data_IF_684140500209
#
_entry.id   IF_684140500209
#
_cell.length_a   1.000
_cell.length_b   1.000
_cell.length_c   1.000
_cell.angle_alpha   90.00
_cell.angle_beta   90.00
_cell.angle_gamma   90.00
#
_symmetry.space_group_name_H-M   'P 1'
#
loop_
_entity.id
_entity.type
_entity.pdbx_description
1 polymer ?
#
# COMPACT_ATOMS: atom_id res chain seq x y z
N UNK A 1 -9.59 2.91 35.78
CA UNK A 1 -9.15 2.70 34.47
C UNK A 1 -9.58 3.92 33.57
N UNK A 2 -8.63 4.88 32.98
CA UNK A 2 -9.22 5.92 32.53
C UNK A 2 -9.16 5.58 30.99
N UNK A 3 -10.49 5.57 30.35
CA UNK A 3 -10.80 5.82 28.93
C UNK A 3 -9.66 6.87 28.39
N UNK A 4 -9.09 7.19 27.92
CA UNK A 4 -8.48 7.45 26.87
C UNK A 4 -9.34 7.94 25.71
N UNK A 5 -10.73 8.42 25.92
CA UNK A 5 -11.57 9.28 24.58
C UNK A 5 -10.85 10.19 23.82
N UNK A 6 -10.18 9.71 22.91
CA UNK A 6 -9.52 9.89 21.45
C UNK A 6 -11.01 10.74 21.24
N UNK A 7 -11.31 11.55 20.70
CA UNK A 7 -12.23 12.57 20.02
C UNK A 7 -11.97 11.93 18.56
N UNK A 8 -12.37 10.91 18.32
CA UNK A 8 -12.52 10.37 16.88
C UNK A 8 -13.76 11.52 16.25
N UNK A 9 -12.82 12.03 15.34
CA UNK A 9 -14.33 12.87 14.51
C UNK A 9 -14.83 12.37 13.57
N UNK A 10 -14.67 11.20 13.36
CA UNK A 10 -15.33 10.30 12.39
C UNK A 10 -16.11 8.95 13.14
N UNK A 11 -17.62 9.21 12.40
CA UNK A 11 -18.47 8.38 13.10
C UNK A 11 -18.11 6.77 12.84
N UNK A 12 -18.29 5.84 14.24
CA UNK A 12 -18.26 4.62 13.74
C UNK A 12 -17.09 3.76 13.23
N UNK A 13 -15.82 5.33 12.94
CA UNK A 13 -14.35 4.52 12.67
C UNK A 13 -14.36 3.33 13.01
N UNK A 14 -13.67 3.53 14.02
CA UNK A 14 -13.46 1.77 15.32
C UNK A 14 -14.43 0.60 14.53
N UNK A 15 -15.92 0.46 14.42
CA UNK A 15 -16.48 -0.26 14.04
C UNK A 15 -16.65 -0.56 12.54
N UNK A 16 -16.03 0.10 12.15
CA UNK A 16 -15.33 0.20 10.24
C UNK A 16 -14.25 -0.20 9.86
N UNK A 17 -12.92 -0.15 10.79
CA UNK A 17 -11.59 -1.10 11.12
C UNK A 17 -12.05 -2.69 11.36
N UNK A 18 -12.39 -2.48 12.77
CA UNK A 18 -13.29 -4.37 13.35
C UNK A 18 -14.10 -4.94 12.26
N UNK A 19 -15.08 -4.34 11.56
CA UNK A 19 -15.39 -5.35 9.99
C UNK A 19 -14.52 -5.24 9.31
N UNK A 20 -13.64 -4.42 8.59
CA UNK A 20 -12.73 -5.27 7.78
C UNK A 20 -12.04 -6.16 8.33
N UNK A 21 -11.17 -6.20 10.28
CA UNK A 21 -10.90 -7.66 10.40
C UNK A 21 -11.86 -8.60 10.23
N UNK A 22 -13.27 -8.55 10.34
CA UNK A 22 -14.50 -9.91 10.52
C UNK A 22 -14.27 -10.40 9.17
N UNK A 23 -14.19 -9.24 8.31
CA UNK A 23 -13.91 -9.65 6.79
C UNK A 23 -12.77 -10.48 5.91
N UNK A 24 -12.01 -10.31 7.04
CA UNK A 24 -10.53 -10.84 6.67
C UNK A 24 -9.71 -10.55 5.43
N UNK A 25 -9.93 -9.30 5.98
CA UNK A 25 -8.77 -8.21 5.57
C UNK A 25 -7.28 -8.05 5.95
N UNK A 26 -7.02 -8.55 5.04
CA UNK A 26 -4.97 -8.73 6.05
C UNK A 26 -4.78 -7.32 7.15
N UNK A 27 -4.25 -7.35 8.05
CA UNK A 27 -3.20 -6.60 8.79
C UNK A 27 -2.89 -5.54 8.06
N UNK A 28 -2.51 -5.33 6.75
CA UNK A 28 -1.82 -4.51 6.23
C UNK A 28 -2.92 -3.43 5.46
N UNK A 29 -3.68 -4.32 5.16
CA UNK A 29 -5.08 -3.90 4.53
C UNK A 29 -5.81 -2.60 5.62
N UNK A 30 -6.15 -3.23 6.90
CA UNK A 30 -6.72 -2.47 7.98
C UNK A 30 -5.93 -0.86 8.53
N UNK A 31 -4.54 -1.40 8.29
CA UNK A 31 -3.30 -0.51 8.94
C UNK A 31 -3.80 1.06 7.63
N UNK A 32 -3.29 -0.03 6.74
CA UNK A 32 -3.69 1.45 5.29
C UNK A 32 -4.94 2.40 5.50
N UNK A 33 -5.82 1.37 5.74
CA UNK A 33 -7.40 2.26 6.05
C UNK A 33 -7.18 2.92 7.05
N UNK A 34 -6.40 3.03 8.40
CA UNK A 34 -6.76 3.32 8.97
C UNK A 34 -5.85 4.75 9.09
N UNK A 35 -4.69 4.29 8.34
CA UNK A 35 -3.54 5.70 8.00
C UNK A 35 -4.43 6.73 7.20
N UNK A 36 -4.67 6.03 6.37
CA UNK A 36 -5.39 7.18 5.30
C UNK A 36 -6.74 8.26 5.79
N UNK A 37 -7.87 6.79 6.70
CA UNK A 37 -8.88 8.02 7.37
C UNK A 37 -7.99 9.14 8.34
N UNK A 38 -7.08 8.52 9.08
CA UNK A 38 -6.01 9.76 9.95
C UNK A 38 -6.20 10.82 9.35
N UNK A 39 -5.50 10.71 8.24
CA UNK A 39 -5.44 12.27 7.39
C UNK A 39 -6.92 12.86 6.79
N UNK A 40 -7.98 12.48 6.90
CA UNK A 40 -8.91 12.93 6.92
C UNK A 40 -9.62 13.65 8.04
N UNK A 41 -9.39 12.73 9.22
CA UNK A 41 -9.74 13.07 10.44
C UNK A 41 -9.00 14.76 10.58
N UNK A 42 -7.49 14.42 10.86
CA UNK A 42 -6.48 15.98 10.62
C UNK A 42 -7.07 16.68 9.79
N UNK A 43 -7.53 17.28 8.55
CA UNK A 43 -8.16 18.16 7.90
C UNK A 43 -9.08 18.59 8.32
N UNK A 44 -10.04 17.59 9.00
CA UNK A 44 -11.16 18.32 9.71
C UNK A 44 -11.11 19.01 10.72
N UNK A 45 -10.08 18.30 12.32
CA UNK A 45 -9.35 19.19 13.42
C UNK A 45 -8.75 20.64 12.41
N UNK A 46 -8.09 20.57 11.14
CA UNK A 46 -7.40 21.68 11.09
C UNK A 46 -8.46 22.60 10.62
N UNK A 47 -9.27 22.05 9.99
CA UNK A 47 -10.78 22.82 9.07
C UNK A 47 -11.66 23.69 9.85
N UNK A 48 -11.55 22.97 11.72
CA UNK A 48 -12.49 23.36 12.64
C UNK A 48 -13.95 22.87 12.30
N UNK A 49 -14.16 22.11 11.72
CA UNK A 49 -15.30 21.13 11.27
C UNK A 49 -16.19 20.17 11.60
N UNK A 50 -17.02 20.11 12.51
CA UNK A 50 -17.78 18.67 12.19
C UNK A 50 -18.02 17.97 11.08
N UNK A 51 -18.03 16.28 11.31
CA UNK A 51 -19.01 15.63 10.47
C UNK A 51 -19.83 15.96 9.74
N UNK A 52 -21.42 16.45 10.49
CA UNK A 52 -22.30 16.93 10.22
C UNK A 52 -22.68 18.13 9.06
N UNK A 53 -20.97 18.63 8.95
CA UNK A 53 -21.06 20.35 7.93
C UNK A 53 -20.46 19.34 6.45
N UNK A 54 -20.49 18.31 6.46
CA UNK A 54 -19.73 18.06 5.16
C UNK A 54 -20.75 17.74 4.03
N UNK A 55 -19.79 18.09 2.87
CA UNK A 55 -20.84 18.29 2.02
C UNK A 55 -19.64 18.46 0.95
N UNK A 56 -20.29 18.56 -0.51
CA UNK A 56 -19.40 18.92 -1.60
C UNK A 56 -18.39 19.70 -1.71
N UNK A 57 -18.47 20.56 -1.25
CA UNK A 57 -17.23 21.75 -1.56
C UNK A 57 -15.97 21.41 -0.50
N UNK A 58 -16.61 20.76 0.91
CA UNK A 58 -15.33 20.34 1.85
C UNK A 58 -14.88 18.87 1.09
N UNK A 59 -15.48 18.33 0.66
CA UNK A 59 -14.77 17.11 -0.36
C UNK A 59 -13.87 17.43 -1.44
N UNK A 60 -14.34 18.90 -1.90
CA UNK A 60 -12.81 19.25 -3.15
C UNK A 60 -12.18 20.06 -2.23
N UNK A 61 -12.30 20.57 -1.26
CA UNK A 61 -11.15 21.39 -0.23
C UNK A 61 -10.09 20.08 0.71
N UNK A 62 -10.64 18.71 0.80
CA UNK A 62 -9.80 18.10 0.72
C UNK A 62 -9.00 17.29 0.43
N UNK A 63 -9.38 16.98 -1.13
CA UNK A 63 -8.76 16.35 -2.66
C UNK A 63 -7.46 17.92 -2.62
N UNK A 64 -7.88 19.65 -2.63
CA UNK A 64 -6.82 20.16 -2.57
C UNK A 64 -6.05 20.25 -1.49
N UNK A 65 -6.35 19.89 -0.33
CA UNK A 65 -5.51 19.37 0.84
C UNK A 65 -4.57 18.22 0.92
N UNK A 66 -5.12 17.61 0.16
CA UNK A 66 -4.04 16.46 -0.03
C UNK A 66 -3.07 15.98 -1.42
N UNK A 67 -3.05 17.23 -2.18
CA UNK A 67 -2.43 17.98 -2.89
C UNK A 67 -1.09 18.58 -2.62
N UNK A 68 -1.43 19.48 -1.31
CA UNK A 68 -1.00 20.46 -1.27
C UNK A 68 0.47 19.88 0.17
N UNK A 69 1.30 20.94 0.09
CA UNK A 69 2.58 20.04 0.91
C UNK A 69 2.22 20.88 2.40
N UNK A 70 1.25 21.30 2.55
CA UNK A 70 0.62 21.88 4.01
C UNK A 70 0.20 20.51 4.93
N UNK A 71 -0.45 19.25 4.35
CA UNK A 71 -1.01 18.41 5.02
C UNK A 71 -0.04 17.87 6.22
N UNK A 72 -1.19 17.62 6.96
CA UNK A 72 -0.63 16.73 8.17
C UNK A 72 -0.03 15.24 8.06
N UNK A 73 0.87 14.30 7.89
CA UNK A 73 0.49 13.08 7.99
C UNK A 73 1.37 12.28 9.36
N UNK A 74 0.93 11.16 9.63
CA UNK A 74 1.34 10.74 10.80
C UNK A 74 2.76 10.79 10.67
N UNK A 75 3.58 10.73 9.60
CA UNK A 75 4.75 10.52 9.61
C UNK A 75 5.30 11.78 9.09
N UNK A 76 5.52 12.58 9.86
CA UNK A 76 6.04 14.06 8.90
C UNK A 76 7.35 13.83 9.20
N UNK A 77 8.27 13.51 7.77
CA UNK A 77 9.58 13.52 7.70
C UNK A 77 10.00 14.54 6.02
N UNK A 78 10.40 15.41 6.02
CA UNK A 78 10.45 16.55 5.15
C UNK A 78 9.84 17.25 4.23
N UNK A 79 10.33 18.71 4.26
CA UNK A 79 9.53 19.30 2.91
C UNK A 79 8.68 18.56 1.83
N UNK A 80 7.18 19.29 2.18
CA UNK A 80 6.25 19.10 1.08
C UNK A 80 6.41 18.39 0.27
N UNK A 81 6.57 17.36 -0.75
CA UNK A 81 6.37 16.56 -1.56
C UNK A 81 4.85 16.06 -2.24
N UNK A 82 4.44 16.94 -2.85
CA UNK A 82 3.15 17.01 -3.20
C UNK A 82 3.16 15.50 -3.84
N UNK A 83 1.86 14.66 -3.20
CA UNK A 83 1.55 13.62 -3.43
C UNK A 83 1.18 13.33 -5.04
N UNK A 84 1.53 11.69 -5.79
CA UNK A 84 1.02 11.81 -6.74
C UNK A 84 -0.18 11.50 -6.90
N UNK A 85 -1.08 11.66 -8.08
CA UNK A 85 -2.76 11.48 -8.30
C UNK A 85 -3.29 10.27 -7.91
N UNK A 86 -2.05 8.97 -7.92
CA UNK A 86 -2.19 7.51 -7.72
C UNK A 86 -2.57 7.37 -6.34
N UNK A 87 -1.49 8.45 -5.28
CA UNK A 87 -1.67 8.17 -3.57
C UNK A 87 -2.76 9.14 -3.54
N UNK A 88 -3.19 10.24 -3.75
CA UNK A 88 -4.51 10.62 -3.71
C UNK A 88 -5.48 9.63 -4.01
N UNK A 89 -5.83 9.44 -5.21
CA UNK A 89 -7.04 8.36 -4.87
C UNK A 89 -6.62 7.25 -3.93
N UNK A 90 -6.31 6.61 -3.83
CA UNK A 90 -5.99 5.80 -2.80
C UNK A 90 -6.62 6.13 -1.72
N UNK A 91 -6.12 7.34 -0.77
CA UNK A 91 -6.74 8.01 -0.20
C UNK A 91 -8.27 7.92 0.12
N UNK A 92 -8.56 8.47 -1.24
CA UNK A 92 -10.30 8.73 -1.84
C UNK A 92 -10.96 7.64 -1.48
N UNK A 93 -10.01 6.87 -2.45
CA UNK A 93 -10.96 5.14 -1.97
C UNK A 93 -10.88 4.69 -0.90
N UNK A 94 -10.03 4.80 0.20
CA UNK A 94 -10.36 4.43 1.64
C UNK A 94 -11.69 5.27 1.97
N UNK A 95 -11.88 6.72 1.66
CA UNK A 95 -12.70 7.09 1.81
C UNK A 95 -14.26 7.16 1.74
N UNK A 96 -14.27 6.62 0.55
CA UNK A 96 -15.26 5.95 -0.69
C UNK A 96 -15.86 4.63 0.30
N UNK A 97 -15.09 3.66 0.47
CA UNK A 97 -14.95 2.40 1.10
C UNK A 97 -15.46 2.70 2.67
N UNK A 98 -15.47 3.50 3.67
CA UNK A 98 -15.51 4.50 4.90
C UNK A 98 -17.19 4.60 4.70
N UNK A 99 -17.52 5.76 3.79
CA UNK A 99 -18.92 6.15 3.34
C UNK A 99 -19.50 5.38 3.04
N UNK A 100 -19.58 3.91 2.32
CA UNK A 100 -20.09 3.17 1.90
C UNK A 100 -20.47 2.34 3.10
N UNK A 101 -19.74 1.93 4.06
CA UNK A 101 -19.85 0.93 5.00
C UNK A 101 -20.87 2.10 6.14
N UNK A 102 -20.62 3.41 6.23
CA UNK A 102 -21.98 4.34 7.07
C UNK A 102 -22.75 3.75 6.54
N UNK A 103 -23.20 4.00 5.17
CA UNK A 103 -24.42 3.87 4.16
C UNK A 103 -24.97 2.92 4.68
N UNK A 104 -24.28 1.65 4.66
CA UNK A 104 -24.89 0.04 5.06
C UNK A 104 -25.15 0.11 5.94
N UNK A 105 -24.95 0.74 7.13
CA UNK A 105 -24.98 0.93 8.50
C UNK A 105 -26.14 2.01 9.00
N UNK A 106 -26.99 2.25 7.56
CA UNK A 106 -28.25 3.24 8.14
C UNK A 106 -27.83 4.72 8.37
N UNK A 107 -26.26 4.61 8.66
CA UNK A 107 -25.85 6.36 9.56
C UNK A 107 -26.30 7.07 8.55
N UNK A 108 -27.02 8.21 9.08
CA UNK A 108 -26.81 9.57 8.48
C UNK A 108 -25.85 10.17 7.67
N UNK A 109 -25.56 10.02 6.25
CA UNK A 109 -24.55 10.61 5.88
C UNK A 109 -24.94 12.12 5.23
N UNK A 110 -24.38 13.26 5.69
CA UNK A 110 -24.78 14.45 4.84
C UNK A 110 -24.27 14.42 3.20
N UNK A 111 -23.54 13.46 2.75
CA UNK A 111 -23.53 13.34 1.31
C UNK A 111 -23.71 12.20 0.92
N UNK A 112 -24.03 11.31 -0.40
CA UNK A 112 -24.03 10.52 -0.78
C UNK A 112 -22.77 9.91 -1.02
N UNK A 113 -22.23 8.16 -0.79
CA UNK A 113 -20.99 7.87 -0.41
C UNK A 113 -20.32 8.04 -1.53
N UNK A 114 -21.54 7.96 -2.59
CA UNK A 114 -20.42 7.63 -4.63
C UNK A 114 -19.92 9.58 -4.94
N UNK A 115 -20.55 10.51 -3.98
CA UNK A 115 -20.08 11.61 -3.95
C UNK A 115 -18.58 12.18 -4.01
N UNK A 116 -17.93 11.23 -3.17
CA UNK A 116 -16.39 11.38 -3.42
C UNK A 116 -15.65 10.39 -4.76
N UNK A 117 -15.80 11.54 -5.34
CA UNK A 117 -15.21 11.28 -6.57
C UNK A 117 -13.68 11.38 -7.31
N UNK A 118 -13.12 10.90 -7.30
CA UNK A 118 -11.39 10.29 -7.89
C UNK A 118 -10.53 11.42 -8.34
N UNK A 119 -9.31 11.97 -8.13
CA UNK A 119 -8.78 12.65 -9.26
C UNK A 119 -8.59 12.20 -10.27
N UNK A 120 -7.96 12.96 -11.40
CA UNK A 120 -7.64 12.86 -12.38
C UNK A 120 -6.19 11.75 -12.42
N UNK A 121 -5.89 10.57 -13.12
CA UNK A 121 -4.56 10.47 -13.45
C UNK A 121 -3.69 10.53 -14.31
N UNK A 122 -2.32 10.90 -14.50
CA UNK A 122 -1.79 11.02 -15.49
C UNK A 122 -1.16 9.31 -16.25
N UNK A 123 -0.87 9.07 -17.01
CA UNK A 123 -0.65 7.58 -17.23
C UNK A 123 0.57 7.83 -18.03
N UNK A 124 1.34 7.54 -16.87
CA UNK A 124 2.74 7.13 -16.93
C UNK A 124 3.25 5.80 -17.39
N UNK A 125 3.56 5.94 -18.41
CA UNK A 125 3.76 4.98 -18.98
C UNK A 125 5.64 4.31 -18.36
N UNK A 126 5.56 3.03 -17.11
CA UNK A 126 6.86 3.32 -16.76
C UNK A 126 7.77 2.53 -18.01
N UNK A 127 8.91 3.36 -17.63
CA UNK A 127 10.58 3.02 -18.30
C UNK A 127 10.08 0.96 -17.97
N UNK A 128 10.54 1.05 -19.43
CA UNK A 128 11.07 -0.47 -19.34
C UNK A 128 12.93 -0.25 -19.38
N UNK A 129 13.28 -0.72 -18.49
CA UNK A 129 14.52 -1.31 -18.35
C UNK A 129 15.40 -1.76 -19.98
N UNK A 130 16.68 -1.92 -20.27
CA UNK A 130 16.95 -2.58 -21.57
C UNK A 130 17.54 -3.56 -20.99
N UNK A 131 17.78 -4.30 -21.61
CA UNK A 131 18.00 -6.00 -21.18
C UNK A 131 19.28 -6.29 -20.33
N UNK A 132 20.66 -5.23 -20.93
CA UNK A 132 21.74 -4.96 -20.67
C UNK A 132 21.99 -4.41 -18.61
N UNK A 133 21.16 -3.21 -18.54
CA UNK A 133 20.59 -2.67 -17.91
C UNK A 133 19.99 -3.60 -16.42
N UNK A 134 19.51 -4.60 -16.95
CA UNK A 134 19.05 -5.47 -16.22
C UNK A 134 20.14 -6.43 -15.57
N UNK A 135 20.72 -6.60 -16.33
CA UNK A 135 21.92 -7.75 -16.26
C UNK A 135 23.01 -7.32 -15.53
N UNK A 136 23.31 -5.68 -15.90
CA UNK A 136 23.98 -5.16 -14.28
C UNK A 136 23.39 -5.41 -13.47
N UNK A 137 21.90 -4.66 -13.33
CA UNK A 137 21.54 -4.57 -11.74
C UNK A 137 21.54 -6.10 -11.24
N UNK A 138 21.34 -7.11 -11.84
CA UNK A 138 21.36 -8.37 -11.34
C UNK A 138 22.55 -8.76 -10.58
N UNK A 139 24.06 -8.04 -11.39
CA UNK A 139 25.06 -8.53 -11.00
C UNK A 139 25.78 -7.63 -9.81
N UNK A 140 24.86 -6.43 -9.35
CA UNK A 140 25.41 -4.93 -8.79
C UNK A 140 25.95 -5.69 -7.22
N UNK A 141 25.61 -6.50 -6.61
CA UNK A 141 25.81 -7.26 -5.41
C UNK A 141 27.26 -7.79 -5.32
N UNK A 142 27.55 -8.39 -6.71
CA UNK A 142 28.73 -9.04 -6.43
C UNK A 142 30.16 -7.96 -6.35
N UNK A 143 29.77 -6.94 -6.57
CA UNK A 143 31.32 -5.94 -6.90
C UNK A 143 30.31 -4.35 -5.87
N UNK A 144 29.31 -4.24 -5.06
CA UNK A 144 28.74 -3.17 -5.02
C UNK A 144 28.82 -3.60 -3.47
N UNK A 145 28.87 -4.71 -3.24
CA UNK A 145 28.48 -5.34 -1.27
C UNK A 145 29.59 -5.32 -1.00
N UNK A 146 30.63 -5.13 0.05
CA UNK A 146 31.51 -5.31 0.94
C UNK A 146 31.62 -6.81 1.37
N UNK A 147 30.27 -7.25 2.09
CA UNK A 147 30.48 -8.08 2.84
C UNK A 147 30.13 -9.22 1.88
N UNK A 148 31.11 -10.32 1.44
CA UNK A 148 30.45 -11.65 0.46
C UNK A 148 29.30 -12.07 0.79
N UNK A 149 29.10 -12.50 2.26
CA UNK A 149 27.47 -12.93 2.34
C UNK A 149 26.24 -12.29 2.25
N UNK A 150 26.59 -11.17 2.35
CA UNK A 150 25.16 -10.17 1.47
C UNK A 150 25.52 -9.90 0.52
N UNK A 151 26.47 -9.94 -0.26
CA UNK A 151 26.60 -9.98 -1.87
C UNK A 151 25.90 -11.60 -2.19
N UNK A 152 26.14 -12.79 -1.74
CA UNK A 152 25.12 -13.72 -2.14
C UNK A 152 24.35 -13.78 -1.86
N UNK A 153 23.92 -13.27 -1.11
CA UNK A 153 22.51 -13.13 -0.52
C UNK A 153 21.60 -12.05 -1.38
N UNK A 154 21.89 -11.44 -1.37
CA UNK A 154 21.22 -10.06 -2.17
C UNK A 154 21.44 -10.26 -3.90
N UNK A 155 22.64 -11.29 -4.16
CA UNK A 155 22.70 -11.81 -5.84
C UNK A 155 21.33 -13.03 -5.82
N UNK A 156 21.31 -13.97 -4.98
CA UNK A 156 20.36 -14.95 -4.81
C UNK A 156 18.52 -13.97 -4.86
N UNK A 157 19.00 -13.23 -4.39
CA UNK A 157 17.30 -12.27 -4.43
C UNK A 157 17.17 -12.03 -5.88
N UNK A 158 18.03 -11.32 -6.12
CA UNK A 158 17.99 -10.61 -7.55
C UNK A 158 17.93 -11.71 -8.84
N UNK A 159 18.78 -12.27 -8.74
CA UNK A 159 18.37 -13.61 -9.97
C UNK A 159 16.99 -14.44 -9.78
N UNK A 160 16.76 -14.82 -8.48
CA UNK A 160 15.45 -14.91 -8.07
C UNK A 160 14.12 -14.42 -8.81
N UNK A 161 13.97 -13.11 -8.40
CA UNK A 161 13.25 -12.33 -8.63
C UNK A 161 13.04 -12.43 -10.44
N UNK A 162 14.97 -12.10 -11.14
CA UNK A 162 14.55 -11.84 -12.66
C UNK A 162 14.25 -12.72 -13.36
N UNK A 163 14.72 -14.04 -12.76
CA UNK A 163 14.07 -15.62 -13.44
C UNK A 163 12.64 -15.95 -13.37
N UNK A 164 11.86 -15.43 -12.17
CA UNK A 164 10.52 -16.12 -11.42
C UNK A 164 9.71 -15.16 -12.11
N UNK A 165 9.83 -13.91 -11.64
CA UNK A 165 9.17 -12.92 -11.71
C UNK A 165 7.98 -12.87 -10.66
N UNK A 166 8.44 -13.38 -9.31
CA UNK A 166 7.65 -13.61 -7.90
C UNK A 166 7.91 -12.25 -7.37
N UNK A 167 7.19 -11.88 -5.96
CA UNK A 167 7.37 -10.60 -5.38
C UNK A 167 8.28 -10.70 -4.74
N UNK A 168 8.57 -9.87 -4.31
CA UNK A 168 9.65 -9.33 -2.80
C UNK A 168 9.53 -10.25 -1.79
N UNK A 169 8.08 -10.18 -1.42
CA UNK A 169 7.35 -10.83 -0.28
C UNK A 169 7.48 -12.49 -0.53
N UNK A 170 7.48 -12.91 -1.52
CA UNK A 170 7.49 -14.53 -1.94
C UNK A 170 8.87 -15.02 -1.94
N UNK A 171 10.01 -14.40 -2.60
CA UNK A 171 11.09 -14.39 -2.50
C UNK A 171 11.56 -14.92 -1.05
N UNK A 172 11.14 -13.55 -0.37
CA UNK A 172 11.42 -13.11 1.68
C UNK A 172 11.35 -14.43 2.43
N UNK A 173 10.39 -15.15 1.83
CA UNK A 173 9.45 -16.58 2.47
C UNK A 173 10.11 -17.76 2.18
N UNK A 174 10.66 -17.96 0.78
CA UNK A 174 11.20 -18.69 0.55
C UNK A 174 11.92 -19.54 1.29
N UNK A 175 12.02 -20.75 1.66
CA UNK A 175 12.44 -21.75 2.73
C UNK A 175 13.76 -22.86 1.37
N UNK A 176 14.56 -23.52 1.80
CA UNK A 176 15.47 -24.64 1.32
C UNK A 176 14.02 -25.57 0.67
N UNK A 177 13.62 -26.06 1.25
CA UNK A 177 12.58 -27.40 0.88
C UNK A 177 11.39 -26.69 -0.15
N UNK A 178 11.36 -25.40 -0.06
CA UNK A 178 10.48 -25.33 -1.41
C UNK A 178 10.90 -25.34 -2.66
N UNK A 179 12.30 -25.42 -2.87
CA UNK A 179 12.78 -25.87 -4.48
C UNK A 179 12.76 -27.33 -4.49
N UNK A 180 12.75 -27.69 -6.00
CA UNK A 180 12.27 -29.09 -6.02
C UNK A 180 13.78 -29.32 -7.17
N UNK A 181 14.31 -30.50 -6.80
CA UNK A 181 15.73 -30.42 -7.83
C UNK A 181 15.56 -30.54 -9.34
N UNK A 182 14.41 -30.00 -10.04
CA UNK A 182 14.26 -29.64 -10.83
C UNK A 182 14.16 -28.01 -10.56
N UNK A 183 13.96 -27.47 -10.18
CA UNK A 183 14.25 -26.15 -9.91
C UNK A 183 12.95 -25.14 -9.93
N UNK A 184 12.04 -26.22 -9.37
CA UNK A 184 10.85 -25.69 -9.70
C UNK A 184 10.47 -25.08 -8.14
N UNK A 185 9.72 -24.15 -8.17
CA UNK A 185 8.56 -23.53 -6.79
C UNK A 185 7.47 -23.41 -6.71
N UNK A 186 6.81 -23.72 -5.62
CA UNK A 186 5.43 -23.66 -5.82
C UNK A 186 5.18 -22.38 -4.58
N UNK A 187 4.28 -21.94 -5.28
CA UNK A 187 4.19 -20.24 -4.37
C UNK A 187 2.85 -20.39 -4.26
N UNK A 188 2.00 -19.60 -3.47
CA UNK A 188 1.23 -19.21 -2.61
C UNK A 188 0.38 -17.74 -2.47
N UNK A 189 0.42 -17.10 -3.87
CA UNK A 189 -0.07 -15.75 -3.93
C UNK A 189 -1.30 -15.10 -2.78
N UNK A 190 -1.32 -13.75 -3.30
CA UNK A 190 -2.09 -13.17 -2.82
C UNK A 190 -3.41 -13.43 -2.90
N UNK A 191 -4.51 -13.91 -2.03
CA UNK A 191 -5.83 -14.01 -2.37
C UNK A 191 -5.49 -15.87 -2.53
N UNK A 192 -5.01 -16.36 -1.65
CA UNK A 192 -4.45 -18.11 -1.79
C UNK A 192 -4.27 -18.67 -3.42
N UNK A 193 -4.39 -17.67 -4.34
CA UNK A 193 -3.87 -18.36 -5.64
C UNK A 193 -2.40 -18.90 -5.77
N UNK A 194 -2.58 -20.01 -6.04
CA UNK A 194 -1.01 -21.20 -6.39
C UNK A 194 -0.48 -20.97 -7.75
N UNK A 195 0.48 -21.03 -7.89
CA UNK A 195 1.27 -21.01 -9.34
C UNK A 195 2.65 -21.64 -8.92
N UNK A 196 2.97 -22.43 -10.06
CA UNK A 196 4.53 -23.09 -10.34
C UNK A 196 5.13 -21.94 -10.60
N UNK A 197 6.77 -21.97 -10.37
CA UNK A 197 7.66 -21.03 -11.41
C UNK A 197 8.65 -21.78 -11.38
N UNK A 198 9.52 -21.12 -12.03
CA UNK A 198 10.64 -22.26 -12.35
C UNK A 198 12.08 -21.54 -12.38
N UNK A 199 13.07 -21.76 -11.86
CA UNK A 199 14.46 -20.89 -11.88
C UNK A 199 15.11 -21.44 -12.90
N UNK A 200 15.98 -20.45 -13.56
CA UNK A 200 16.79 -20.40 -14.58
C UNK A 200 17.87 -21.55 -14.16
N UNK A 201 19.10 -21.96 -14.69
CA UNK A 201 20.21 -22.76 -14.31
C UNK A 201 21.16 -21.56 -14.05
N UNK A 202 20.99 -20.57 -13.87
CA UNK A 202 22.02 -19.08 -13.93
C UNK A 202 21.42 -19.19 -12.16
N UNK A 203 19.84 -18.61 -12.38
CA UNK A 203 19.37 -18.28 -10.53
C UNK A 203 19.96 -19.55 -9.63
N UNK A 204 20.01 -20.64 -10.04
CA UNK A 204 20.17 -21.87 -9.18
C UNK A 204 21.26 -22.16 -8.65
N UNK A 205 22.41 -21.55 -9.47
CA UNK A 205 23.73 -21.17 -8.74
C UNK A 205 23.78 -20.79 -7.53
N UNK A 206 23.64 -19.82 -7.35
CA UNK A 206 23.02 -18.49 -6.03
C UNK A 206 22.49 -19.07 -4.65
N UNK A 207 21.40 -20.27 -5.17
CA UNK A 207 20.41 -20.97 -4.25
C UNK A 207 21.30 -21.67 -3.61
#
# INVERSE_FOLDING_TARGET
MKTNSSSNNLPLLDDFLLNLKANHYSPETVYNYERDLAIFENFFAEMKIDFSQLNKKVIEEYKAYLSSSDRKTPKKNEKGIDLASSSINRTLSSLRSYFHYLSEMEYDLPIPWDAVKLVRTEKNHSRVAEFKELVKLVESPSYLENEPKTAARNRAILETLFATGMRISEVLSLNSDDLDETGRIFIRGKGKKERFVYLTERARKFL
#
